data_IF_237944918950
#
_entry.id   IF_237944918950
#
_cell.length_a   1.000
_cell.length_b   1.000
_cell.length_c   1.000
_cell.angle_alpha   90.00
_cell.angle_beta   90.00
_cell.angle_gamma   90.00
#
_symmetry.space_group_name_H-M   'P 1'
#
loop_
_entity.id
_entity.type
_entity.pdbx_description
1 polymer ?
#
# COMPACT_ATOMS: atom_id res chain seq x y z
N UNK A 1 19.74 44.00 -82.51
CA UNK A 1 18.57 43.79 -82.64
C UNK A 1 18.21 43.47 -81.06
N UNK A 2 17.40 43.86 -80.15
CA UNK A 2 15.69 43.91 -80.13
C UNK A 2 15.95 41.89 -79.46
N UNK A 3 15.14 42.10 -77.47
CA UNK A 3 14.65 42.94 -76.80
C UNK A 3 15.02 41.84 -75.25
N UNK A 4 14.65 43.13 -74.57
CA UNK A 4 14.19 43.64 -73.79
C UNK A 4 13.80 42.13 -72.49
N UNK A 5 13.79 41.65 -71.19
CA UNK A 5 13.23 42.76 -69.78
C UNK A 5 13.88 42.20 -68.35
N UNK A 6 14.65 42.98 -67.64
CA UNK A 6 14.27 42.98 -66.69
C UNK A 6 13.50 41.93 -65.77
N UNK A 7 13.42 42.06 -64.67
CA UNK A 7 13.82 42.66 -63.09
C UNK A 7 13.63 41.39 -61.60
N UNK A 8 14.71 41.77 -61.03
CA UNK A 8 14.74 41.24 -59.60
C UNK A 8 13.46 40.87 -59.20
N UNK A 9 13.64 40.20 -57.48
CA UNK A 9 14.39 39.75 -56.70
C UNK A 9 14.35 38.81 -56.05
N UNK A 10 15.61 38.37 -54.68
CA UNK A 10 15.16 38.09 -53.41
C UNK A 10 14.44 36.65 -53.20
N UNK A 11 15.48 35.71 -53.02
CA UNK A 11 14.85 34.67 -51.98
C UNK A 11 15.97 34.13 -50.50
N UNK A 12 15.31 35.07 -49.76
CA UNK A 12 15.54 34.35 -48.37
C UNK A 12 16.19 33.29 -47.92
N UNK A 13 17.42 32.78 -47.56
CA UNK A 13 17.21 31.38 -46.99
C UNK A 13 16.92 31.91 -45.64
N UNK A 14 16.32 30.51 -45.35
CA UNK A 14 15.58 29.96 -43.49
C UNK A 14 15.48 29.07 -43.27
N UNK A 15 16.56 29.10 -42.06
CA UNK A 15 16.42 27.72 -42.35
C UNK A 15 15.12 27.26 -41.23
N UNK A 16 14.86 26.20 -41.71
CA UNK A 16 13.13 25.63 -40.74
C UNK A 16 14.24 24.69 -39.83
N UNK A 17 13.92 25.34 -38.20
CA UNK A 17 14.12 24.36 -37.47
C UNK A 17 12.61 23.61 -37.07
N UNK A 18 13.14 22.16 -37.31
CA UNK A 18 11.73 21.14 -37.40
C UNK A 18 11.88 21.26 -35.89
N UNK A 19 11.07 21.48 -34.81
CA UNK A 19 10.85 21.29 -33.47
C UNK A 19 10.12 20.10 -33.38
N UNK A 20 11.11 18.68 -33.19
CA UNK A 20 11.16 17.55 -32.87
C UNK A 20 10.06 17.83 -31.49
N UNK A 21 8.89 18.16 -31.25
CA UNK A 21 8.46 17.50 -30.35
C UNK A 21 8.16 15.84 -30.15
N UNK A 22 9.15 15.36 -29.07
CA UNK A 22 8.90 14.17 -28.35
C UNK A 22 8.11 14.31 -27.60
N UNK A 23 6.57 14.08 -27.99
CA UNK A 23 5.69 13.40 -26.73
C UNK A 23 6.22 12.30 -26.55
N UNK A 24 7.02 12.72 -25.21
CA UNK A 24 7.04 11.43 -24.35
C UNK A 24 5.65 10.99 -23.63
N UNK A 25 5.18 9.89 -24.83
CA UNK A 25 3.88 9.38 -24.16
C UNK A 25 4.55 8.27 -23.16
N UNK A 26 3.97 8.38 -21.77
CA UNK A 26 4.52 7.17 -20.74
C UNK A 26 4.07 5.99 -21.62
N UNK A 27 4.68 4.95 -22.31
CA UNK A 27 5.05 3.95 -22.58
C UNK A 27 4.58 2.88 -20.97
N UNK A 28 3.42 2.49 -21.01
CA UNK A 28 3.18 2.03 -19.71
C UNK A 28 4.11 0.98 -19.60
N UNK A 29 4.74 0.71 -18.32
CA UNK A 29 5.44 -0.30 -18.38
C UNK A 29 5.06 -1.78 -18.82
N UNK A 30 5.46 -2.66 -19.82
CA UNK A 30 4.53 -3.76 -20.55
C UNK A 30 4.83 -5.03 -19.65
N UNK A 31 4.48 -4.63 -18.50
CA UNK A 31 4.36 -5.79 -17.19
C UNK A 31 4.27 -7.42 -17.86
N UNK A 32 4.96 -8.21 -18.18
CA UNK A 32 5.21 -8.95 -18.37
C UNK A 32 4.85 -10.28 -16.84
N UNK A 33 3.78 -10.91 -17.42
CA UNK A 33 3.27 -12.10 -16.40
C UNK A 33 2.34 -13.65 -16.37
N UNK A 34 2.12 -13.73 -15.81
CA UNK A 34 1.49 -14.79 -16.00
C UNK A 34 -0.35 -14.72 -14.73
N UNK A 35 -1.20 -14.90 -15.76
CA UNK A 35 -2.82 -15.04 -14.80
C UNK A 35 -3.35 -16.89 -14.89
N UNK A 36 -3.33 -17.22 -13.56
CA UNK A 36 -4.09 -18.48 -13.79
C UNK A 36 -5.45 -18.21 -13.65
N UNK A 37 -6.31 -18.51 -14.49
CA UNK A 37 -7.94 -18.92 -14.08
C UNK A 37 -8.35 -19.81 -13.51
N UNK A 38 -9.33 -19.41 -12.93
CA UNK A 38 -10.48 -20.35 -11.99
C UNK A 38 -10.88 -21.87 -12.80
N UNK A 39 -10.39 -22.08 -14.21
CA UNK A 39 -11.40 -23.11 -14.98
C UNK A 39 -9.37 -23.83 -14.94
N UNK A 40 -8.66 -23.05 -13.85
CA UNK A 40 -7.08 -24.06 -14.37
C UNK A 40 -5.90 -23.66 -15.23
N UNK A 41 -6.75 -23.00 -16.52
CA UNK A 41 -5.62 -22.98 -17.49
C UNK A 41 -4.80 -21.62 -17.24
N UNK A 42 -3.48 -21.27 -17.83
CA UNK A 42 -2.38 -20.20 -17.54
C UNK A 42 -2.50 -19.63 -19.03
N UNK A 43 -2.49 -17.93 -18.60
CA UNK A 43 -2.36 -17.14 -19.68
C UNK A 43 -1.03 -16.32 -19.37
N UNK A 44 -0.44 -16.43 -20.10
CA UNK A 44 1.44 -15.87 -20.01
C UNK A 44 1.30 -14.23 -21.16
N UNK A 45 1.53 -13.81 -20.89
CA UNK A 45 1.93 -12.40 -21.91
C UNK A 45 1.46 -11.00 -21.29
N UNK A 46 1.26 -9.80 -21.41
CA UNK A 46 1.57 -8.71 -21.03
C UNK A 46 -0.13 -8.31 -20.94
N UNK A 47 0.48 -8.00 -19.26
CA UNK A 47 -1.29 -8.00 -18.50
C UNK A 47 -0.96 -6.48 -17.77
N UNK A 48 -2.63 -6.01 -18.11
CA UNK A 48 -2.83 -4.79 -18.14
C UNK A 48 -4.33 -5.08 -18.09
N UNK A 49 -4.69 -4.30 -16.47
CA UNK A 49 -6.11 -3.82 -15.61
C UNK A 49 -6.78 -2.38 -16.39
N UNK A 50 -7.88 -2.93 -17.43
CA UNK A 50 -8.91 -1.96 -17.12
C UNK A 50 -10.12 -1.50 -16.41
N UNK A 51 -9.59 -0.59 -15.66
CA UNK A 51 -10.58 -0.30 -14.91
C UNK A 51 -12.00 -0.19 -14.74
N UNK A 52 -12.28 0.76 -15.73
CA UNK A 52 -13.67 0.95 -16.66
C UNK A 52 -14.50 -0.06 -16.61
N UNK A 53 -13.84 -1.30 -17.42
CA UNK A 53 -14.68 -2.37 -17.74
C UNK A 53 -14.20 -3.49 -16.77
N UNK A 54 -13.54 -3.19 -15.80
CA UNK A 54 -13.21 -4.61 -14.86
C UNK A 54 -12.73 -5.70 -15.02
N UNK A 55 -11.79 -5.97 -16.22
CA UNK A 55 -11.43 -6.74 -17.09
C UNK A 55 -9.58 -6.42 -17.01
N UNK A 56 -9.21 -7.57 -16.90
CA UNK A 56 -7.55 -7.59 -17.10
C UNK A 56 -7.53 -7.88 -19.07
N UNK A 57 -6.43 -7.12 -19.72
CA UNK A 57 -6.65 -7.78 -20.92
C UNK A 57 -4.82 -8.00 -21.02
N UNK A 58 -4.60 -9.51 -21.86
CA UNK A 58 -3.45 -10.35 -21.76
C UNK A 58 -3.00 -10.48 -23.06
N UNK A 59 -2.04 -9.56 -23.00
CA UNK A 59 -1.41 -9.68 -24.85
C UNK A 59 -0.34 -11.06 -24.58
N UNK A 60 -1.01 -11.87 -25.58
CA UNK A 60 -0.25 -13.13 -25.38
C UNK A 60 0.40 -13.60 -27.19
N UNK A 61 1.67 -14.09 -27.06
CA UNK A 61 1.73 -14.78 -28.11
C UNK A 61 1.15 -15.75 -28.88
N UNK A 62 0.23 -16.22 -29.55
CA UNK A 62 -0.29 -17.49 -30.19
C UNK A 62 0.89 -18.67 -30.31
N UNK A 63 0.58 -19.68 -29.50
CA UNK A 63 1.68 -20.79 -29.82
C UNK A 63 2.15 -21.32 -31.07
N UNK A 64 2.88 -21.34 -31.51
CA UNK A 64 3.87 -21.50 -32.94
C UNK A 64 3.50 -20.62 -34.34
N UNK A 65 2.87 -19.37 -33.70
CA UNK A 65 3.27 -18.32 -34.69
C UNK A 65 3.81 -16.84 -33.61
N UNK A 66 4.07 -15.88 -34.70
CA UNK A 66 4.44 -14.96 -33.63
C UNK A 66 3.07 -13.86 -33.84
N UNK A 67 2.30 -14.31 -34.01
CA UNK A 67 0.84 -13.21 -33.98
C UNK A 67 0.68 -12.94 -32.51
N UNK A 68 0.25 -11.55 -32.03
CA UNK A 68 -0.18 -11.43 -30.50
C UNK A 68 -1.68 -11.72 -30.91
N UNK A 69 -2.10 -12.42 -29.37
CA UNK A 69 -4.08 -12.28 -29.76
C UNK A 69 -4.12 -11.63 -28.12
N UNK A 70 -5.38 -10.90 -28.07
CA UNK A 70 -5.62 -10.29 -27.24
C UNK A 70 -6.64 -10.85 -26.54
N UNK A 71 -6.09 -11.45 -25.05
CA UNK A 71 -7.10 -11.99 -24.34
C UNK A 71 -7.96 -11.18 -23.02
N UNK A 72 -9.30 -11.37 -23.16
CA UNK A 72 -9.58 -10.80 -22.03
C UNK A 72 -10.10 -11.76 -21.07
N UNK A 73 -9.97 -11.32 -19.94
CA UNK A 73 -10.36 -12.22 -18.61
C UNK A 73 -10.97 -11.07 -17.76
N UNK A 74 -11.93 -11.69 -16.73
CA UNK A 74 -12.96 -11.04 -15.90
C UNK A 74 -12.31 -11.19 -14.50
N UNK A 75 -12.09 -10.35 -13.35
CA UNK A 75 -11.80 -10.81 -12.04
C UNK A 75 -12.25 -11.91 -11.53
N UNK A 76 -13.47 -12.58 -11.69
CA UNK A 76 -14.06 -13.91 -11.46
C UNK A 76 -13.68 -14.52 -12.06
N UNK A 77 -12.67 -14.42 -13.48
CA UNK A 77 -12.08 -15.64 -13.97
C UNK A 77 -10.85 -15.67 -13.01
N UNK A 78 -10.37 -14.92 -12.85
CA UNK A 78 -9.08 -14.79 -12.33
C UNK A 78 -8.84 -15.24 -10.89
N UNK A 79 -7.74 -16.29 -10.91
CA UNK A 79 -7.62 -17.12 -9.44
C UNK A 79 -6.20 -16.52 -8.97
N UNK A 80 -4.94 -16.16 -9.76
CA UNK A 80 -4.16 -15.85 -9.51
C UNK A 80 -3.31 -15.07 -10.37
N UNK A 81 -2.69 -13.90 -9.96
CA UNK A 81 -1.66 -13.38 -10.78
C UNK A 81 0.06 -12.93 -10.27
N UNK A 82 0.56 -13.60 -11.24
CA UNK A 82 2.00 -13.45 -11.45
C UNK A 82 2.61 -12.40 -11.85
N UNK A 83 3.38 -11.85 -11.22
CA UNK A 83 4.25 -10.09 -12.18
C UNK A 83 5.53 -10.34 -11.23
N UNK A 84 6.48 -9.92 -11.83
CA UNK A 84 7.62 -9.47 -11.22
C UNK A 84 7.52 -8.52 -10.56
N UNK A 85 8.48 -8.35 -9.29
CA UNK A 85 8.38 -7.56 -8.75
C UNK A 85 9.06 -6.37 -8.99
N UNK A 86 8.93 -4.93 -9.33
CA UNK A 86 8.63 -3.82 -10.00
C UNK A 86 10.51 -3.84 -8.94
N UNK A 87 11.72 -3.21 -9.84
CA UNK A 87 12.75 -3.43 -9.47
C UNK A 87 13.29 -2.16 -8.04
N UNK A 88 12.30 -0.98 -8.66
CA UNK A 88 12.39 0.33 -8.28
C UNK A 88 11.60 -0.08 -6.44
N UNK A 89 11.05 -1.23 -6.53
CA UNK A 89 10.25 -1.47 -5.05
C UNK A 89 11.01 -1.66 -3.78
N UNK A 90 11.86 -2.26 -4.04
CA UNK A 90 12.90 -2.70 -3.04
C UNK A 90 13.83 -1.70 -2.37
N UNK A 91 14.63 -0.76 -3.30
CA UNK A 91 14.98 0.27 -3.03
C UNK A 91 14.22 1.75 -2.36
N UNK A 92 13.02 1.53 -2.86
CA UNK A 92 12.04 2.64 -2.35
C UNK A 92 11.55 1.95 -0.73
N UNK A 93 11.55 0.93 -0.49
CA UNK A 93 11.05 0.13 0.79
C UNK A 93 12.32 0.78 1.97
N UNK A 94 13.61 0.52 1.59
CA UNK A 94 14.45 0.51 2.21
C UNK A 94 14.48 2.27 2.53
N UNK A 95 14.47 2.82 1.73
CA UNK A 95 14.29 4.57 1.55
C UNK A 95 13.68 5.13 2.83
N UNK A 96 12.42 4.35 2.75
CA UNK A 96 11.26 4.78 3.69
C UNK A 96 11.44 4.05 4.70
N UNK A 97 11.93 3.15 5.21
CA UNK A 97 12.55 2.45 6.46
C UNK A 97 13.80 3.05 7.01
N UNK A 98 14.45 3.42 6.53
CA UNK A 98 15.68 4.23 6.97
C UNK A 98 15.60 5.71 7.33
N UNK A 99 14.26 6.39 6.84
CA UNK A 99 13.91 7.71 6.69
C UNK A 99 15.11 8.36 5.66
N UNK A 100 16.03 7.56 4.95
CA UNK A 100 16.66 8.03 4.26
C UNK A 100 16.16 8.18 2.20
N UNK A 101 16.35 9.92 2.15
CA UNK A 101 15.90 10.03 0.65
C UNK A 101 14.10 9.46 0.13
N UNK A 102 13.13 9.82 1.42
CA UNK A 102 12.09 9.55 1.57
C UNK A 102 10.96 10.34 0.35
N UNK A 103 11.58 11.68 0.33
CA UNK A 103 11.04 12.38 -0.72
C UNK A 103 11.17 11.49 -2.49
N UNK A 104 12.41 11.18 -2.67
CA UNK A 104 12.36 10.34 -4.10
C UNK A 104 12.04 9.13 -3.78
N UNK A 105 11.50 8.78 -2.56
CA UNK A 105 10.52 6.92 -3.00
C UNK A 105 9.08 7.59 -3.25
N UNK A 106 8.65 8.37 -2.74
CA UNK A 106 7.32 8.84 -3.12
C UNK A 106 7.11 9.29 -4.17
N UNK A 107 7.22 9.18 -5.26
CA UNK A 107 6.78 9.41 -6.70
C UNK A 107 7.37 8.12 -7.71
N UNK A 108 8.35 7.23 -6.77
CA UNK A 108 8.50 6.23 -7.23
C UNK A 108 7.58 4.87 -6.95
N UNK A 109 7.29 4.89 -5.72
CA UNK A 109 5.63 4.21 -5.29
C UNK A 109 4.08 4.66 -6.03
N UNK A 110 4.12 6.01 -6.53
CA UNK A 110 2.84 6.37 -6.76
C UNK A 110 3.01 6.08 -8.52
N UNK A 111 4.23 5.92 -8.83
CA UNK A 111 3.96 5.28 -10.58
C UNK A 111 3.75 3.51 -10.13
N UNK A 112 4.12 2.97 -9.15
CA UNK A 112 4.24 1.92 -8.85
C UNK A 112 2.47 1.13 -8.91
N UNK A 113 2.12 1.89 -7.52
CA UNK A 113 0.70 1.73 -7.47
C UNK A 113 -0.42 1.91 -9.19
N UNK A 114 0.38 2.80 -9.58
CA UNK A 114 -0.05 3.08 -11.05
C UNK A 114 0.14 1.73 -12.25
N UNK A 115 0.78 1.17 -12.47
CA UNK A 115 1.67 0.65 -13.24
C UNK A 115 0.85 -0.43 -13.06
N UNK A 116 0.96 -0.88 -11.69
CA UNK A 116 0.58 -2.37 -11.23
C UNK A 116 -0.57 -2.75 -10.53
N UNK A 117 -1.42 -1.33 -10.63
CA UNK A 117 -3.04 -1.61 -10.43
C UNK A 117 -3.35 -3.27 -10.70
N UNK A 118 -4.11 -3.96 -9.89
CA UNK A 118 -4.97 -5.39 -9.69
C UNK A 118 -3.60 -6.44 -10.24
N UNK A 119 -2.40 -5.99 -10.09
CA UNK A 119 -1.20 -7.06 -10.61
C UNK A 119 -0.27 -7.39 -9.39
N UNK A 120 -1.12 -7.40 -8.52
CA UNK A 120 0.00 -7.93 -6.92
C UNK A 120 1.03 -7.02 -6.22
N UNK A 121 1.75 -5.87 -6.98
CA UNK A 121 2.66 -5.12 -6.03
C UNK A 121 1.73 -3.70 -6.23
N UNK A 122 0.36 -3.45 -6.43
CA UNK A 122 -0.09 -2.43 -6.04
C UNK A 122 -0.22 -2.08 -4.33
N UNK A 123 -1.00 -2.78 -3.84
CA UNK A 123 -0.79 -2.97 -2.26
C UNK A 123 -0.06 -2.70 -1.24
N UNK A 124 1.33 -3.55 -1.68
CA UNK A 124 2.21 -3.51 -1.06
C UNK A 124 3.06 -1.80 -1.20
N UNK A 125 3.18 -1.36 -2.35
CA UNK A 125 3.57 -0.05 -2.76
C UNK A 125 2.55 1.23 -2.08
N UNK A 126 1.65 0.83 -1.96
CA UNK A 126 0.57 2.06 -1.59
C UNK A 126 0.59 1.94 -0.27
N UNK A 127 0.88 0.64 0.57
CA UNK A 127 1.27 0.33 2.51
C UNK A 127 2.50 1.59 2.34
N UNK A 128 3.56 1.15 1.35
CA UNK A 128 4.76 1.90 1.72
C UNK A 128 4.40 3.40 0.95
N UNK A 129 4.10 4.03 0.55
CA UNK A 129 3.82 4.71 -0.11
C UNK A 129 3.16 5.57 1.22
N UNK A 130 1.84 5.42 1.90
CA UNK A 130 1.13 5.90 3.22
C UNK A 130 2.56 5.67 4.49
N UNK A 131 3.00 5.17 4.22
CA UNK A 131 4.26 4.81 5.75
C UNK A 131 5.31 6.34 5.49
N UNK A 132 5.35 6.59 4.26
CA UNK A 132 6.08 7.64 3.57
C UNK A 132 5.66 8.77 3.76
N UNK A 133 4.36 9.29 3.29
CA UNK A 133 3.48 10.01 3.61
C UNK A 133 3.16 10.56 5.26
N UNK A 134 3.48 9.78 5.87
CA UNK A 134 2.83 10.04 7.25
C UNK A 134 4.32 10.48 7.98
N UNK A 135 5.64 9.64 7.20
CA UNK A 135 6.58 10.20 7.94
C UNK A 135 7.18 11.41 7.49
N UNK A 136 6.23 12.17 6.22
CA UNK A 136 6.48 13.39 6.02
C UNK A 136 5.38 14.52 6.71
N UNK A 137 4.68 13.77 7.61
CA UNK A 137 3.85 14.62 8.16
C UNK A 137 2.33 15.17 7.58
N UNK A 138 2.28 14.20 6.32
CA UNK A 138 0.90 14.27 5.11
C UNK A 138 0.07 12.99 5.39
N UNK A 139 -0.63 13.08 6.42
CA UNK A 139 -1.54 12.10 6.85
C UNK A 139 -2.97 11.87 6.08
N UNK A 140 -3.34 12.94 5.38
CA UNK A 140 -4.37 12.76 4.17
C UNK A 140 -3.60 12.55 2.72
N UNK A 141 -2.60 12.62 2.56
CA UNK A 141 -2.17 11.92 1.20
C UNK A 141 -1.80 10.42 1.24
N UNK A 142 -1.49 10.00 2.75
CA UNK A 142 -1.32 8.70 3.14
C UNK A 142 -2.39 7.87 2.89
N UNK A 143 -3.96 8.75 3.42
CA UNK A 143 -5.07 8.49 3.10
C UNK A 143 -5.52 7.82 1.84
N UNK A 144 -4.87 8.69 1.10
CA UNK A 144 -5.42 8.91 -0.39
C UNK A 144 -4.57 8.02 -1.44
N UNK A 145 -3.39 7.63 -0.56
CA UNK A 145 -2.39 6.22 -1.60
C UNK A 145 -3.03 5.12 -1.29
N UNK A 146 -3.69 4.72 -0.16
CA UNK A 146 -4.67 3.97 0.44
C UNK A 146 -6.02 3.48 -0.10
N UNK A 147 -6.43 4.50 -0.29
CA UNK A 147 -7.84 4.75 -0.90
C UNK A 147 -7.88 4.10 -2.51
N UNK A 148 -6.75 4.45 -3.62
CA UNK A 148 -6.46 4.34 -4.94
C UNK A 148 -6.94 2.24 -5.07
N UNK A 149 -6.42 1.99 -3.75
CA UNK A 149 -6.55 0.47 -3.08
C UNK A 149 -7.71 0.12 -2.94
N UNK A 150 -8.33 0.73 -2.30
CA UNK A 150 -9.35 -0.03 -1.13
C UNK A 150 -10.59 0.26 -2.34
N UNK A 151 -10.59 1.42 -3.14
CA UNK A 151 -11.85 2.02 -3.78
C UNK A 151 -11.79 0.59 -4.88
N UNK A 152 -10.89 -0.18 -5.29
CA UNK A 152 -10.87 -1.43 -6.08
C UNK A 152 -11.28 -2.58 -5.43
N UNK A 153 -10.60 -2.57 -4.19
CA UNK A 153 -10.30 -3.68 -2.92
C UNK A 153 -10.85 -3.39 -1.88
N UNK A 154 -12.31 -2.79 -1.55
CA UNK A 154 -12.82 -2.63 -0.03
C UNK A 154 -12.16 -2.89 0.90
N UNK A 155 -12.09 -4.48 0.99
CA UNK A 155 -11.71 -5.55 2.10
C UNK A 155 -9.73 -4.70 2.87
N UNK A 156 -9.18 -4.33 1.76
CA UNK A 156 -8.27 -3.86 2.47
C UNK A 156 -8.57 -2.47 3.42
N UNK A 157 -9.38 -2.20 3.65
CA UNK A 157 -9.51 -0.68 4.12
C UNK A 157 -9.63 -1.38 6.00
N UNK A 158 -9.73 -3.28 6.32
CA UNK A 158 -9.78 -3.36 7.29
C UNK A 158 -9.45 -4.96 7.30
N UNK A 159 -8.42 -5.18 6.24
CA UNK A 159 -8.09 -7.07 6.13
C UNK A 159 -6.36 -6.62 5.45
N UNK A 160 -5.32 -7.43 5.65
CA UNK A 160 -4.25 -7.26 5.03
C UNK A 160 -3.41 -6.14 5.90
N UNK A 161 -1.85 -6.17 5.08
CA UNK A 161 -1.35 -5.45 6.10
C UNK A 161 -0.84 -3.96 5.89
N UNK A 162 -1.86 -3.40 4.71
CA UNK A 162 -2.14 -2.07 4.67
C UNK A 162 -3.26 -1.27 5.75
N UNK A 163 -4.04 -2.15 6.21
CA UNK A 163 -5.31 -1.83 6.46
C UNK A 163 -3.93 -1.31 8.18
N UNK A 164 -2.97 -1.63 8.71
CA UNK A 164 -3.07 -0.83 10.12
C UNK A 164 -2.43 0.34 9.92
N UNK A 165 -1.52 0.85 8.33
CA UNK A 165 -0.77 2.09 7.94
C UNK A 165 -2.01 3.03 8.12
N UNK A 166 -2.99 2.70 7.28
CA UNK A 166 -4.42 3.42 6.92
C UNK A 166 -5.14 3.45 7.99
N UNK A 167 -5.45 3.09 9.01
CA UNK A 167 -5.91 3.29 9.94
C UNK A 167 -5.00 4.44 10.60
N UNK A 168 -3.68 3.78 11.10
CA UNK A 168 -3.31 5.44 11.53
C UNK A 168 -2.94 6.64 10.89
N UNK A 169 -3.08 6.58 9.45
CA UNK A 169 -3.45 7.71 8.76
C UNK A 169 -4.72 8.44 9.08
N UNK A 170 -5.89 7.59 9.14
CA UNK A 170 -7.00 7.66 9.59
C UNK A 170 -6.72 8.46 11.24
N UNK A 171 -6.19 8.32 11.95
CA UNK A 171 -5.98 8.93 13.14
C UNK A 171 -5.39 9.86 13.42
N UNK A 172 -4.12 10.22 12.01
CA UNK A 172 -4.07 11.58 12.62
C UNK A 172 -4.28 12.42 11.81
N UNK A 173 -5.45 12.10 10.45
CA UNK A 173 -6.36 12.85 10.27
C UNK A 173 -7.26 13.46 10.93
N UNK A 174 -7.61 12.99 12.30
CA UNK A 174 -8.60 12.89 13.13
C UNK A 174 -10.09 12.86 12.46
N UNK A 175 -10.15 11.44 11.57
CA UNK A 175 -11.38 11.30 11.07
C UNK A 175 -11.44 9.83 11.73
N UNK A 176 -11.74 9.88 13.47
CA UNK A 176 -11.78 8.94 14.48
C UNK A 176 -13.30 8.61 13.94
N UNK A 177 -14.61 8.72 13.76
CA UNK A 177 -15.53 7.71 13.01
C UNK A 177 -15.66 6.83 12.08
N UNK A 178 -14.31 7.23 10.74
CA UNK A 178 -14.06 6.37 9.40
C UNK A 178 -13.77 5.38 9.98
N UNK A 179 -12.34 5.38 11.17
CA UNK A 179 -11.88 4.65 11.65
C UNK A 179 -12.56 3.69 12.94
N UNK A 180 -13.32 3.99 13.90
CA UNK A 180 -13.63 3.10 14.33
C UNK A 180 -14.59 2.23 13.53
N UNK A 181 -15.32 2.79 12.80
CA UNK A 181 -16.12 1.89 11.49
C UNK A 181 -15.24 0.52 11.35
N UNK A 182 -14.38 0.53 10.64
CA UNK A 182 -13.35 0.38 10.40
C UNK A 182 -12.35 -0.99 11.09
N UNK A 183 -12.35 -0.73 12.43
CA UNK A 183 -11.93 -1.13 13.64
C UNK A 183 -12.79 -2.20 13.86
N UNK A 184 -14.03 -1.86 13.52
CA UNK A 184 -15.05 -2.75 13.92
C UNK A 184 -15.09 -4.26 13.29
N UNK A 185 -14.94 -3.54 12.04
CA UNK A 185 -14.98 -4.42 10.39
C UNK A 185 -13.91 -5.45 10.76
N UNK A 186 -12.76 -4.93 10.74
CA UNK A 186 -11.30 -5.29 11.15
C UNK A 186 -11.31 -6.63 12.36
N UNK A 187 -12.30 -6.25 13.50
CA UNK A 187 -12.32 -7.02 14.40
C UNK A 187 -13.28 -8.45 13.95
N UNK A 188 -14.15 -8.01 13.49
CA UNK A 188 -15.44 -8.92 13.30
C UNK A 188 -15.04 -9.62 11.79
N UNK A 189 -14.29 -8.72 10.97
CA UNK A 189 -14.14 -10.02 9.59
C UNK A 189 -13.21 -10.29 8.98
N UNK A 190 -11.90 -9.58 10.09
CA UNK A 190 -10.88 -9.34 9.48
C UNK A 190 -9.86 -10.58 10.14
N UNK A 191 -8.29 -10.67 9.68
CA UNK A 191 -7.69 -11.58 9.46
C UNK A 191 -7.50 -11.41 11.39
N UNK A 192 -6.48 -12.59 11.63
CA UNK A 192 -5.89 -12.67 13.22
C UNK A 192 -5.19 -11.49 13.49
N UNK A 193 -4.12 -11.04 12.32
CA UNK A 193 -3.22 -10.33 12.68
C UNK A 193 -4.02 -9.00 12.83
N UNK A 194 -4.87 -8.84 11.36
CA UNK A 194 -5.48 -7.65 11.63
C UNK A 194 -6.86 -6.84 12.54
N UNK A 195 -7.41 -8.02 13.02
CA UNK A 195 -8.12 -8.13 14.42
C UNK A 195 -7.63 -7.79 15.18
N UNK A 196 -6.50 -8.13 15.59
CA UNK A 196 -5.29 -8.30 17.10
C UNK A 196 -4.85 -6.58 16.47
N UNK A 197 -4.45 -6.11 15.89
CA UNK A 197 -3.92 -4.97 15.13
C UNK A 197 -5.21 -3.71 15.77
N UNK A 198 -6.16 -4.03 15.34
CA UNK A 198 -7.59 -3.11 15.51
C UNK A 198 -7.62 -2.79 16.86
N UNK A 199 -7.78 -3.85 17.74
CA UNK A 199 -7.78 -4.20 19.23
C UNK A 199 -6.73 -2.75 19.97
N UNK A 200 -5.65 -3.20 19.35
CA UNK A 200 -4.30 -2.18 19.85
C UNK A 200 -4.77 -1.05 19.56
N UNK A 201 -5.09 -0.28 18.05
CA UNK A 201 -5.71 0.28 17.99
C UNK A 201 -6.72 1.13 18.68
N UNK A 202 -7.32 0.85 19.13
CA UNK A 202 -9.13 0.85 19.93
C UNK A 202 -8.23 1.13 21.11
N UNK A 203 -7.36 -0.10 21.95
CA UNK A 203 -6.71 0.80 23.26
C UNK A 203 -5.73 2.26 22.82
N UNK A 204 -5.75 2.19 21.56
CA UNK A 204 -4.60 3.54 21.59
C UNK A 204 -5.90 4.89 21.88
N UNK A 205 -6.96 4.66 21.05
CA UNK A 205 -8.08 5.69 21.12
C UNK A 205 -8.45 6.20 22.51
N UNK A 206 -8.84 4.77 23.37
CA UNK A 206 -9.06 4.59 24.47
C UNK A 206 -8.21 5.35 25.79
N UNK A 207 -7.29 5.39 25.53
CA UNK A 207 -6.38 5.63 26.40
C UNK A 207 -5.85 7.46 26.02
N UNK A 208 -5.97 7.64 24.90
CA UNK A 208 -6.32 8.86 24.34
C UNK A 208 -7.67 10.03 25.18
N UNK A 209 -8.58 9.10 25.03
CA UNK A 209 -9.76 9.64 25.21
C UNK A 209 -9.76 9.54 26.92
N UNK A 210 -8.36 9.35 27.43
CA UNK A 210 -8.43 8.82 29.36
C UNK A 210 -9.40 7.87 29.75
N UNK A 211 -9.59 7.03 29.20
CA UNK A 211 -10.04 5.59 29.39
C UNK A 211 -9.26 4.42 29.67
N UNK A 212 -8.05 4.39 30.76
CA UNK A 212 -7.06 3.31 30.45
C UNK A 212 -8.20 1.84 31.18
N UNK A 213 -9.26 1.74 31.62
CA UNK A 213 -9.67 0.66 32.20
C UNK A 213 -10.08 0.05 31.30
N UNK A 214 -10.86 0.92 30.25
CA UNK A 214 -11.33 0.17 28.54
C UNK A 214 -10.67 0.19 27.89
N UNK A 215 -9.67 0.78 27.85
CA UNK A 215 -8.37 0.29 26.86
C UNK A 215 -7.99 -0.81 26.99
N UNK A 216 -7.51 -1.36 28.77
CA UNK A 216 -7.00 -2.76 28.80
C UNK A 216 -8.60 -3.53 28.56
N UNK A 217 -9.64 -3.35 29.01
CA UNK A 217 -10.54 -4.73 28.48
C UNK A 217 -10.85 -4.82 27.26
N UNK A 218 -11.31 -3.72 26.07
CA UNK A 218 -12.12 -3.59 24.92
C UNK A 218 -10.70 -3.26 24.08
N UNK A 219 -9.54 -3.34 24.37
CA UNK A 219 -8.30 -3.72 23.31
C UNK A 219 -7.25 -4.60 23.66
N UNK A 220 -6.13 -4.09 24.47
CA UNK A 220 -4.47 -4.95 24.77
C UNK A 220 -4.99 -6.12 25.41
N UNK A 221 -5.70 -6.19 26.70
CA UNK A 221 -5.55 -7.69 26.99
C UNK A 221 -6.61 -8.51 26.15
N UNK A 222 -7.51 -8.50 25.59
CA UNK A 222 -7.62 -9.06 24.26
C UNK A 222 -6.70 -9.54 23.61
N UNK A 223 -6.06 -8.71 23.11
CA UNK A 223 -4.84 -8.90 22.33
C UNK A 223 -4.15 -9.79 23.16
N UNK A 224 -3.67 -9.34 24.32
CA UNK A 224 -2.47 -10.50 24.94
C UNK A 224 -3.24 -11.90 25.27
N UNK A 225 -4.63 -12.25 26.10
CA UNK A 225 -5.02 -13.06 25.96
C UNK A 225 -5.40 -14.04 24.87
N UNK A 226 -6.48 -13.84 23.93
CA UNK A 226 -7.05 -14.47 22.77
C UNK A 226 -5.92 -14.40 21.21
N UNK A 227 -5.12 -13.30 21.15
CA UNK A 227 -4.47 -13.24 20.26
C UNK A 227 -2.78 -14.03 20.49
N UNK A 228 -2.41 -14.51 21.90
CA UNK A 228 -0.85 -15.25 22.13
C UNK A 228 -0.70 -15.80 20.87
N UNK A 229 -1.05 -16.20 19.96
CA UNK A 229 -0.16 -17.00 18.71
C UNK A 229 0.08 -15.46 17.35
N UNK A 230 -0.66 -14.55 17.46
CA UNK A 230 0.04 -13.04 16.58
C UNK A 230 1.33 -12.92 17.21
N UNK A 231 2.65 -13.35 17.18
CA UNK A 231 3.59 -12.80 17.57
C UNK A 231 4.11 -11.52 17.48
N UNK A 232 3.87 -11.03 16.12
CA UNK A 232 4.25 -9.90 15.75
C UNK A 232 3.53 -8.48 16.46
N UNK A 233 2.39 -9.26 16.89
CA UNK A 233 1.99 -7.61 17.86
C UNK A 233 1.49 -8.05 19.50
N UNK A 234 1.93 -9.06 19.35
CA UNK A 234 2.15 -9.45 21.08
C UNK A 234 2.97 -8.44 22.08
N UNK A 235 4.19 -8.21 21.77
CA UNK A 235 5.12 -7.12 22.37
C UNK A 235 4.46 -5.91 22.39
N UNK A 236 3.98 -5.05 21.32
CA UNK A 236 3.13 -3.88 21.21
C UNK A 236 1.91 -3.84 22.28
N UNK A 237 1.17 -5.11 22.61
CA UNK A 237 -0.06 -5.12 23.32
C UNK A 237 0.38 -5.03 24.74
N UNK A 238 1.45 -6.23 25.29
CA UNK A 238 2.17 -6.34 26.78
C UNK A 238 2.69 -5.06 26.78
N UNK A 239 2.94 -4.12 25.94
CA UNK A 239 3.57 -2.63 26.65
C UNK A 239 3.06 -1.74 26.71
N UNK A 240 1.84 -2.09 26.01
CA UNK A 240 0.64 -0.75 25.70
C UNK A 240 -0.22 -1.39 27.27
N UNK A 241 -0.60 -2.53 27.46
CA UNK A 241 -1.68 -2.64 28.47
C UNK A 241 -0.81 -2.61 29.75
N UNK A 242 0.93 -2.35 29.62
CA UNK A 242 1.58 -1.97 31.14
C UNK A 242 1.35 -0.67 31.17
N UNK A 243 1.35 -0.02 30.50
CA UNK A 243 1.17 1.55 30.41
C UNK A 243 -0.10 1.45 30.94
N UNK A 244 -1.10 1.36 30.40
CA UNK A 244 -2.99 1.37 30.88
C UNK A 244 -3.02 0.77 32.30
N UNK A 245 -2.06 -0.04 32.61
CA UNK A 245 -2.04 -0.49 34.23
C UNK A 245 -1.58 0.01 35.40
N UNK A 246 -0.29 0.92 35.03
CA UNK A 246 0.37 1.99 35.79
C UNK A 246 -0.73 3.38 35.64
N UNK A 247 -1.36 3.80 34.24
CA UNK A 247 -2.57 4.51 34.65
C UNK A 247 -3.58 4.99 35.47
N UNK A 248 -3.79 3.21 35.67
CA UNK A 248 -5.11 3.22 36.66
C UNK A 248 -3.88 2.51 38.59
N UNK A 249 -2.90 2.81 38.65
CA UNK A 249 -2.25 2.51 40.22
C UNK A 249 -2.37 0.76 40.25
N UNK A 250 -2.32 0.05 39.37
CA UNK A 250 -2.07 -1.51 38.98
C UNK A 250 -0.88 -2.13 38.75
N UNK A 251 0.23 -1.31 39.35
CA UNK A 251 1.91 -1.45 39.18
C UNK A 251 2.17 -2.77 38.93
N UNK A 252 1.91 -3.51 40.41
CA UNK A 252 1.96 -5.53 39.78
C UNK A 252 1.15 -5.69 38.71
N UNK A 253 0.81 -5.71 38.07
CA UNK A 253 0.11 -5.84 36.76
C UNK A 253 0.64 -5.50 35.67
N UNK A 254 1.20 -3.94 35.97
CA UNK A 254 2.08 -3.59 34.80
C UNK A 254 2.99 -4.73 34.84
N UNK A 255 4.25 -5.12 35.82
CA UNK A 255 5.15 -5.02 36.13
C UNK A 255 5.35 -7.06 35.88
N UNK A 256 4.09 -7.93 36.17
CA UNK A 256 3.65 -9.10 34.76
C UNK A 256 3.54 -8.67 33.63
N UNK A 257 3.42 -7.49 33.02
CA UNK A 257 3.31 -7.59 31.70
C UNK A 257 4.40 -7.04 31.02
N UNK A 258 5.25 -6.79 31.91
CA UNK A 258 6.56 -5.98 31.61
C UNK A 258 7.88 -7.90 31.61
N UNK A 259 7.46 -8.07 32.45
CA UNK A 259 8.17 -9.59 32.60
C UNK A 259 7.72 -10.49 31.67
N UNK A 260 6.54 -10.65 31.22
CA UNK A 260 6.38 -11.49 29.91
C UNK A 260 6.95 -10.88 28.50
N UNK A 261 6.74 -9.29 28.72
CA UNK A 261 7.47 -8.54 27.50
C UNK A 261 9.14 -9.30 27.60
N UNK A 262 10.17 -9.59 28.53
CA UNK A 262 11.39 -9.13 28.40
C UNK A 262 11.77 -10.45 28.24
N UNK A 263 10.84 -11.57 28.77
CA UNK A 263 11.12 -13.31 28.72
C UNK A 263 10.84 -13.68 27.73
N UNK A 264 9.73 -13.30 26.81
CA UNK A 264 9.28 -14.00 25.64
C UNK A 264 9.30 -13.06 24.30
N UNK A 265 9.99 -11.92 24.74
CA UNK A 265 9.73 -11.11 23.36
C UNK A 265 11.13 -10.12 23.96
N UNK A 266 12.52 -10.30 23.89
CA UNK A 266 13.41 -10.03 24.51
C UNK A 266 13.90 -9.10 23.15
N UNK A 267 13.88 -9.72 21.89
CA UNK A 267 14.58 -8.96 20.72
C UNK A 267 13.96 -7.72 20.26
N UNK A 268 12.31 -7.67 21.16
CA UNK A 268 11.44 -6.96 20.47
C UNK A 268 11.91 -5.40 20.76
N UNK A 269 11.23 -4.51 19.52
CA UNK A 269 11.88 -3.10 19.94
C UNK A 269 11.16 -2.72 21.56
N UNK A 270 9.74 -3.09 21.72
CA UNK A 270 9.28 -2.88 22.92
C UNK A 270 10.07 -2.84 24.33
N UNK A 271 10.32 -4.61 23.71
CA UNK A 271 11.53 -4.65 25.55
C UNK A 271 12.62 -3.75 25.88
N UNK A 272 12.71 -2.95 24.35
CA UNK A 272 13.77 -2.27 24.74
C UNK A 272 13.71 -0.83 25.27
N UNK A 273 12.04 -0.85 25.51
CA UNK A 273 11.51 0.48 25.99
C UNK A 273 11.42 0.33 27.72
N UNK A 274 11.27 -0.76 27.82
CA UNK A 274 10.78 -0.82 29.38
C UNK A 274 11.91 -1.05 30.11
#
# INVERSE_FOLDING_TARGET
MKHTIRVLPLCRLLPAVLAVVMLAGTAAAQIRGTIKTTDGKTVSGQIRWLNSQKKYIVMSTRPGTQATIEVQLTADQVADIQVPQPRELGPAIQAVRSGSNIAGAIPVLEKIIIDYTMMQWDEPAARVLAEAQLAVGKPDAAIKACERVIAIRPEAAYKGDMAVVYWQALLKANRSAKLEALLKDAIAKGGREASASALIMRGDMLMESKQPRDALKDGYLRVVILYENVRSVQPEALYKAAKAFEAIHQNPNAEKMRSILRTKYASSEYARKI
#
